data_IF_369591291402
#
_entry.id   IF_369591291402
#
_cell.length_a   1.000
_cell.length_b   1.000
_cell.length_c   1.000
_cell.angle_alpha   90.00
_cell.angle_beta   90.00
_cell.angle_gamma   90.00
#
_symmetry.space_group_name_H-M   'P 1'
#
loop_
_entity.id
_entity.type
_entity.pdbx_description
1 polymer ?
#
# COMPACT_ATOMS: atom_id res chain seq x y z
N UNK A 1 50.31 14.22 -38.93
CA UNK A 1 49.10 14.74 -38.81
C UNK A 1 48.24 14.45 -37.14
N UNK A 2 48.09 15.65 -36.25
CA UNK A 2 47.34 14.92 -35.08
C UNK A 2 46.09 14.93 -35.24
N UNK A 3 45.35 13.69 -34.89
CA UNK A 3 44.41 13.31 -34.63
C UNK A 3 43.65 14.42 -33.22
N UNK A 4 43.10 15.29 -34.01
CA UNK A 4 42.04 16.03 -32.55
C UNK A 4 40.93 14.95 -31.85
N UNK A 5 41.56 14.58 -30.65
CA UNK A 5 40.28 14.07 -30.29
C UNK A 5 39.10 14.71 -29.55
N UNK A 6 38.16 14.52 -30.08
CA UNK A 6 36.63 14.99 -29.73
C UNK A 6 36.53 15.12 -28.73
N UNK A 7 36.87 15.73 -27.31
CA UNK A 7 36.41 15.76 -26.49
C UNK A 7 35.01 15.94 -26.14
N UNK A 8 34.23 15.09 -25.81
CA UNK A 8 32.82 15.42 -25.67
C UNK A 8 32.47 16.60 -24.28
N UNK A 9 31.98 18.05 -25.01
CA UNK A 9 31.62 18.87 -23.86
C UNK A 9 31.12 18.18 -22.75
N UNK A 10 31.61 18.01 -21.54
CA UNK A 10 30.34 17.81 -20.50
C UNK A 10 29.96 18.98 -20.11
N UNK A 11 28.30 18.77 -20.32
CA UNK A 11 27.59 20.16 -19.95
C UNK A 11 27.48 19.40 -18.37
N UNK A 12 27.12 20.57 -17.87
CA UNK A 12 27.10 20.70 -16.24
C UNK A 12 25.99 20.73 -15.68
N UNK A 13 25.50 20.07 -15.37
CA UNK A 13 24.64 19.43 -14.77
C UNK A 13 23.70 20.58 -13.40
N UNK A 14 22.18 20.59 -14.36
CA UNK A 14 21.46 21.62 -13.76
C UNK A 14 21.01 21.10 -12.60
N UNK A 15 20.52 22.13 -10.84
CA UNK A 15 19.98 21.46 -10.32
C UNK A 15 18.90 20.00 -9.87
N UNK A 16 17.99 20.23 -11.30
CA UNK A 16 16.72 19.80 -11.40
C UNK A 16 17.77 18.35 -11.37
N UNK A 17 18.64 18.58 -12.09
CA UNK A 17 19.71 17.14 -12.58
C UNK A 17 20.45 16.09 -11.77
N UNK A 18 20.68 17.21 -10.47
CA UNK A 18 21.08 16.73 -9.59
C UNK A 18 20.10 16.30 -8.63
N UNK A 19 18.93 16.88 -8.45
CA UNK A 19 17.90 16.52 -7.46
C UNK A 19 17.41 15.25 -7.84
N UNK A 20 17.21 14.89 -9.55
CA UNK A 20 17.21 13.90 -10.06
C UNK A 20 18.00 12.51 -9.67
N UNK A 21 19.15 12.90 -9.63
CA UNK A 21 20.36 11.85 -9.81
C UNK A 21 20.38 11.69 -8.53
N UNK A 22 20.29 12.16 -7.25
CA UNK A 22 19.80 12.07 -5.98
C UNK A 22 18.37 10.96 -5.65
N UNK A 23 17.60 11.23 -6.35
CA UNK A 23 16.33 10.81 -6.00
C UNK A 23 16.50 9.19 -6.59
N UNK A 24 17.08 9.39 -7.54
CA UNK A 24 17.59 7.88 -8.56
C UNK A 24 18.41 6.72 -7.46
N UNK A 25 19.38 7.69 -6.95
CA UNK A 25 20.08 6.98 -6.36
C UNK A 25 19.84 6.05 -5.36
N UNK A 26 18.76 7.30 -4.47
CA UNK A 26 18.26 6.45 -3.01
C UNK A 26 16.86 5.43 -3.13
N UNK A 27 16.26 5.49 -4.04
CA UNK A 27 15.39 4.47 -4.88
C UNK A 27 16.32 3.40 -5.49
N UNK A 28 17.31 3.44 -5.92
CA UNK A 28 18.19 1.80 -5.80
C UNK A 28 18.92 1.24 -4.52
N UNK A 29 19.43 2.12 -3.73
CA UNK A 29 19.96 1.77 -2.64
C UNK A 29 19.06 1.15 -1.82
N UNK A 30 18.22 2.05 -1.14
CA UNK A 30 16.60 1.55 -0.63
C UNK A 30 15.89 0.18 -0.79
N UNK A 31 16.01 -0.01 -2.37
CA UNK A 31 15.27 -1.05 -2.39
C UNK A 31 16.02 -2.71 -2.65
N UNK A 32 17.87 -1.97 -2.67
CA UNK A 32 18.77 -3.01 -2.35
C UNK A 32 18.97 -3.40 -0.48
N UNK A 33 18.92 -2.49 0.05
CA UNK A 33 19.62 -2.35 1.72
C UNK A 33 18.46 -2.10 2.52
N UNK A 34 17.55 -1.61 2.14
CA UNK A 34 16.51 -1.20 3.61
C UNK A 34 17.13 0.55 3.28
N UNK A 35 15.75 1.16 4.26
CA UNK A 35 16.46 2.73 4.89
C UNK A 35 17.26 2.37 5.82
N UNK A 36 17.14 1.73 7.00
CA UNK A 36 18.21 1.20 8.03
C UNK A 36 19.31 0.73 7.80
N UNK A 37 19.94 0.60 6.42
CA UNK A 37 20.89 0.46 5.61
C UNK A 37 21.73 1.49 5.21
N UNK A 38 21.01 2.31 4.96
CA UNK A 38 22.15 3.40 3.30
C UNK A 38 22.91 3.96 4.54
N UNK A 39 23.92 4.69 4.17
CA UNK A 39 24.91 5.74 4.43
C UNK A 39 24.50 6.98 3.42
N UNK A 40 24.92 8.60 4.29
CA UNK A 40 24.65 9.55 3.20
C UNK A 40 25.97 8.90 2.37
N UNK A 41 27.39 8.68 2.75
CA UNK A 41 28.28 8.47 1.75
C UNK A 41 28.18 7.61 0.35
N UNK A 42 27.45 6.18 0.95
CA UNK A 42 26.81 6.08 -0.38
C UNK A 42 25.74 6.49 -1.05
N UNK A 43 24.90 7.36 -0.73
CA UNK A 43 24.43 8.34 -1.72
C UNK A 43 24.91 9.43 -2.66
N UNK A 44 25.79 10.02 -1.74
CA UNK A 44 26.64 10.87 -2.50
C UNK A 44 27.65 10.17 -3.78
N UNK A 45 28.01 9.12 -3.48
CA UNK A 45 29.12 8.58 -4.54
C UNK A 45 28.02 7.46 -5.71
N UNK A 46 26.86 7.13 -5.02
CA UNK A 46 26.19 7.00 -6.25
C UNK A 46 25.09 7.67 -7.38
N UNK A 47 24.59 9.19 -6.42
CA UNK A 47 24.03 10.41 -7.11
C UNK A 47 25.60 10.65 -8.06
N UNK A 48 26.70 10.86 -7.35
CA UNK A 48 28.05 10.80 -8.49
C UNK A 48 28.03 12.66 -8.29
N UNK A 49 27.51 13.01 -7.05
CA UNK A 49 27.55 14.76 -6.38
C UNK A 49 28.75 14.75 -5.43
N UNK A 50 29.07 15.82 -5.18
CA UNK A 50 30.55 16.35 -3.75
C UNK A 50 29.70 16.02 -2.20
N UNK A 51 30.16 15.61 -1.62
CA UNK A 51 29.43 16.29 -0.59
C UNK A 51 28.88 16.98 -0.02
N UNK A 52 29.17 18.47 -0.38
CA UNK A 52 28.94 19.49 -0.23
C UNK A 52 28.08 20.29 -1.00
N UNK A 53 27.49 19.34 -2.31
CA UNK A 53 26.20 19.84 -3.00
C UNK A 53 24.92 18.46 -1.96
N UNK A 54 24.99 17.88 -1.04
CA UNK A 54 24.32 17.18 -0.45
C UNK A 54 24.11 17.89 1.27
N UNK A 55 25.02 18.48 1.25
CA UNK A 55 24.86 19.33 2.85
C UNK A 55 23.99 20.63 2.20
N UNK A 56 24.76 21.07 1.31
CA UNK A 56 23.84 22.36 0.87
C UNK A 56 22.20 21.88 0.50
N UNK A 57 21.89 20.86 0.88
CA UNK A 57 20.29 20.64 0.45
C UNK A 57 19.77 20.18 2.13
N UNK A 58 20.51 19.14 2.54
CA UNK A 58 19.99 18.25 3.84
C UNK A 58 21.05 18.73 4.59
N UNK A 59 20.66 18.92 5.99
CA UNK A 59 21.48 19.07 6.75
C UNK A 59 21.95 17.31 7.15
N UNK A 60 20.97 16.13 6.93
CA UNK A 60 21.41 14.73 7.53
C UNK A 60 20.80 13.93 6.52
N UNK A 61 20.99 12.23 7.38
CA UNK A 61 20.50 11.30 6.17
C UNK A 61 19.29 11.06 6.64
N UNK A 62 18.63 11.61 7.62
CA UNK A 62 17.35 11.90 8.31
C UNK A 62 15.85 12.64 7.65
N UNK A 63 16.83 14.02 7.31
CA UNK A 63 15.65 15.02 6.25
C UNK A 63 15.97 14.78 5.20
N UNK A 64 16.77 14.18 4.91
CA UNK A 64 16.79 13.63 3.60
C UNK A 64 15.53 12.96 3.28
N UNK A 65 15.55 11.51 3.98
CA UNK A 65 14.38 11.17 4.28
C UNK A 65 12.84 11.46 4.40
N UNK A 66 13.16 12.39 4.90
CA UNK A 66 11.52 13.16 5.36
C UNK A 66 11.22 13.63 4.04
N UNK A 67 11.71 14.51 3.38
CA UNK A 67 11.50 14.55 2.35
C UNK A 67 11.63 14.00 1.13
N UNK A 68 12.40 12.64 1.46
CA UNK A 68 12.19 11.93 -0.03
C UNK A 68 11.17 10.78 0.15
N UNK A 69 10.30 10.64 0.99
CA UNK A 69 9.44 9.76 1.45
C UNK A 69 7.98 10.25 1.07
N UNK A 70 8.09 11.87 1.43
CA UNK A 70 6.60 12.30 1.14
C UNK A 70 6.22 12.35 -0.22
N UNK A 71 6.98 11.65 -1.58
CA UNK A 71 6.24 11.60 -2.82
C UNK A 71 5.29 10.14 -2.56
N UNK A 72 5.73 9.23 -1.85
CA UNK A 72 5.24 8.11 -1.58
C UNK A 72 3.77 7.95 -0.33
N UNK A 73 3.35 9.59 0.23
CA UNK A 73 2.44 9.46 1.09
C UNK A 73 1.13 9.16 -0.19
N UNK A 74 1.21 9.68 -1.20
CA UNK A 74 -0.23 9.67 -1.70
C UNK A 74 -0.22 8.20 -2.25
N UNK A 75 1.15 7.14 -2.47
CA UNK A 75 1.18 5.87 -3.59
C UNK A 75 -0.49 5.05 -3.28
N UNK A 76 -1.14 5.08 -2.29
CA UNK A 76 -2.47 4.58 -1.95
C UNK A 76 -3.19 5.08 -2.45
N UNK A 77 -3.09 6.60 -2.82
CA UNK A 77 -4.05 7.13 -4.31
C UNK A 77 -3.77 6.55 -5.37
N UNK A 78 -2.72 6.37 -5.64
CA UNK A 78 -2.03 6.02 -7.21
C UNK A 78 -2.35 4.74 -7.15
N UNK A 79 -2.35 3.88 -6.34
CA UNK A 79 -3.36 2.17 -6.21
C UNK A 79 -4.75 2.22 -6.32
N UNK A 80 -5.39 3.34 -6.09
CA UNK A 80 -7.11 3.09 -6.08
C UNK A 80 -7.45 3.99 -7.52
N UNK A 81 -6.75 4.60 -8.15
CA UNK A 81 -6.93 5.47 -9.67
C UNK A 81 -7.22 4.15 -10.52
N UNK A 82 -7.11 2.86 -10.56
CA UNK A 82 -7.26 1.92 -11.46
C UNK A 82 -8.50 1.16 -10.99
N UNK A 83 -9.26 1.12 -9.45
CA UNK A 83 -10.25 0.65 -9.33
C UNK A 83 -11.96 0.96 -10.31
N UNK A 84 -12.09 0.07 -10.36
CA UNK A 84 -14.04 0.13 -11.22
C UNK A 84 -14.55 1.30 -10.50
N UNK A 85 -15.24 2.04 -11.08
CA UNK A 85 -16.65 2.89 -10.48
C UNK A 85 -18.10 1.89 -10.76
N UNK A 86 -18.40 1.95 -9.59
CA UNK A 86 -18.43 2.77 -7.82
C UNK A 86 -17.18 1.93 -7.34
N UNK A 87 -16.19 3.02 -6.29
CA UNK A 87 -15.53 1.59 -5.65
C UNK A 87 -16.40 1.27 -4.50
N UNK A 88 -17.62 1.47 -3.61
CA UNK A 88 -18.30 1.02 -2.73
C UNK A 88 -18.85 0.03 -3.25
N UNK A 89 -18.39 -1.12 -4.79
CA UNK A 89 -19.23 -2.04 -5.19
C UNK A 89 -18.44 -3.36 -4.30
N UNK A 90 -19.00 -4.56 -4.70
CA UNK A 90 -18.27 -5.80 -4.30
C UNK A 90 -16.79 -5.88 -5.11
N UNK A 91 -17.18 -5.52 -6.56
CA UNK A 91 -16.18 -5.52 -7.62
C UNK A 91 -14.70 -4.45 -7.05
N UNK A 92 -15.21 -3.72 -6.92
CA UNK A 92 -14.56 -2.41 -6.35
C UNK A 92 -13.62 -2.67 -4.76
N UNK A 93 -14.70 -3.17 -3.86
CA UNK A 93 -13.81 -3.88 -2.38
C UNK A 93 -13.03 -4.87 -2.96
N UNK A 94 -13.07 -5.91 -3.51
CA UNK A 94 -11.98 -6.85 -4.11
C UNK A 94 -10.97 -6.26 -4.99
N UNK A 95 -11.02 -5.73 -5.64
CA UNK A 95 -10.37 -4.81 -6.81
C UNK A 95 -8.93 -4.00 -5.98
N UNK A 96 -9.43 -3.19 -4.83
CA UNK A 96 -8.62 -2.59 -3.86
C UNK A 96 -7.47 -3.46 -3.37
N UNK A 97 -8.14 -4.67 -2.82
CA UNK A 97 -7.16 -5.46 -1.93
C UNK A 97 -6.00 -6.09 -3.12
N UNK A 98 -6.74 -6.35 -4.45
CA UNK A 98 -5.56 -7.05 -5.25
C UNK A 98 -4.92 -5.70 -6.02
N UNK A 99 -5.49 -4.77 -6.22
CA UNK A 99 -4.13 -4.08 -6.57
C UNK A 99 -3.32 -3.21 -5.52
N UNK A 100 -3.50 -4.02 -3.67
CA UNK A 100 -2.17 -3.14 -3.31
C UNK A 100 -1.20 -4.55 -2.90
N UNK A 101 -2.07 -5.75 -2.97
CA UNK A 101 -1.33 -6.98 -3.05
C UNK A 101 -0.19 -6.66 -4.51
N UNK A 102 -0.75 -6.34 -5.80
CA UNK A 102 -0.53 -6.20 -6.87
C UNK A 102 0.93 -5.33 -6.89
N UNK A 103 0.70 -4.13 -6.44
CA UNK A 103 1.39 -3.01 -6.32
C UNK A 103 2.95 -3.22 -5.27
N UNK A 104 2.56 -4.23 -4.17
CA UNK A 104 3.81 -4.62 -3.51
C UNK A 104 4.76 -5.93 -3.74
N UNK A 105 4.22 -6.74 -5.24
CA UNK A 105 4.80 -8.03 -5.69
C UNK A 105 5.98 -7.81 -5.80
N UNK A 106 6.97 -6.39 -6.65
CA UNK A 106 7.93 -6.34 -7.10
C UNK A 106 8.88 -5.30 -5.59
N UNK A 107 10.29 -5.41 -5.84
CA UNK A 107 11.09 -4.63 -4.52
C UNK A 107 10.66 -3.50 -5.39
N UNK A 108 9.69 -2.46 -4.52
CA UNK A 108 9.75 -0.95 -4.56
C UNK A 108 10.11 -0.56 -3.16
N UNK A 109 10.49 0.91 -3.30
CA UNK A 109 10.18 1.81 -2.00
C UNK A 109 9.20 1.24 -0.66
N UNK A 110 8.14 1.67 -1.72
CA UNK A 110 7.20 1.65 -0.63
C UNK A 110 7.21 0.24 0.15
N UNK A 111 7.41 -1.07 -0.12
CA UNK A 111 7.85 -2.18 0.81
C UNK A 111 8.76 -2.34 1.84
N UNK A 112 9.92 -1.30 1.45
CA UNK A 112 10.80 -0.87 1.97
C UNK A 112 10.42 0.02 3.36
N UNK A 113 9.37 0.99 3.02
CA UNK A 113 9.11 2.01 3.82
C UNK A 113 7.81 1.23 4.84
N UNK A 114 7.31 0.46 4.12
CA UNK A 114 6.48 -0.36 5.29
C UNK A 114 7.54 -1.02 5.96
N UNK A 115 8.88 -2.07 5.87
CA UNK A 115 9.85 -2.52 6.43
C UNK A 115 10.71 -1.30 7.48
N UNK A 116 10.26 -0.56 7.01
CA UNK A 116 10.77 0.33 8.12
C UNK A 116 10.52 0.64 9.27
N UNK A 117 8.78 1.24 9.02
CA UNK A 117 7.97 1.73 9.96
C UNK A 117 7.90 0.57 10.86
N UNK A 118 7.74 -0.63 10.55
CA UNK A 118 8.00 -1.72 11.30
C UNK A 118 9.00 -2.27 12.28
N UNK A 119 9.94 -1.49 11.93
CA UNK A 119 11.09 -2.05 12.40
C UNK A 119 11.65 -0.44 13.33
N UNK A 120 11.36 0.41 12.96
CA UNK A 120 11.99 1.48 13.91
C UNK A 120 10.93 2.31 13.83
N UNK A 121 10.13 2.90 15.16
CA UNK A 121 9.74 4.07 15.29
C UNK A 121 10.02 5.41 15.61
N UNK A 122 10.33 6.04 14.71
CA UNK A 122 10.90 7.56 14.75
C UNK A 122 9.65 8.33 13.95
N UNK A 123 10.02 10.03 14.27
CA UNK A 123 8.68 10.92 13.89
C UNK A 123 8.61 10.53 12.56
N UNK A 124 9.61 10.62 11.52
CA UNK A 124 9.37 10.08 9.79
C UNK A 124 8.19 8.84 9.67
N UNK A 125 9.07 7.66 10.36
CA UNK A 125 7.99 7.01 9.99
C UNK A 125 6.84 6.54 10.59
N UNK A 126 6.44 7.52 11.89
CA UNK A 126 5.37 7.78 12.40
C UNK A 126 4.45 8.73 11.03
N UNK A 127 5.20 9.87 11.15
CA UNK A 127 4.46 10.52 10.45
C UNK A 127 3.74 9.88 8.98
N UNK A 128 4.55 9.05 8.36
CA UNK A 128 4.47 8.33 6.65
C UNK A 128 2.83 7.41 7.66
N UNK A 129 3.08 6.98 8.39
CA UNK A 129 2.29 5.63 8.82
C UNK A 129 0.40 6.75 9.05
N UNK A 130 0.78 7.49 9.55
CA UNK A 130 -0.43 8.28 10.00
C UNK A 130 -0.99 8.86 8.87
N UNK A 131 -0.13 9.22 8.05
CA UNK A 131 -0.47 9.95 6.69
C UNK A 131 -1.10 8.91 5.92
N UNK A 132 -0.83 8.26 5.60
CA UNK A 132 -1.47 6.77 5.35
C UNK A 132 -2.98 6.98 5.31
N UNK A 133 -3.09 6.71 6.18
CA UNK A 133 -4.19 6.24 7.33
C UNK A 133 -5.06 7.30 6.78
N UNK A 134 -4.95 8.67 7.32
CA UNK A 134 -5.61 9.46 6.96
C UNK A 134 -6.45 9.84 5.46
N UNK A 135 -5.06 9.43 4.48
CA UNK A 135 -5.72 9.63 3.58
C UNK A 135 -6.74 8.34 2.86
N UNK A 136 -7.13 7.30 3.59
CA UNK A 136 -7.47 6.09 3.14
C UNK A 136 -8.91 6.16 4.44
N UNK A 137 -9.01 7.27 5.28
CA UNK A 137 -10.09 7.41 5.90
C UNK A 137 -11.83 7.29 5.53
N UNK A 138 -11.49 8.42 4.20
CA UNK A 138 -12.78 8.45 3.14
C UNK A 138 -12.98 7.06 2.40
N UNK A 139 -12.88 6.18 2.32
CA UNK A 139 -13.00 5.29 1.83
C UNK A 139 -13.58 4.59 3.03
N UNK A 140 -12.78 4.01 3.99
CA UNK A 140 -13.01 3.58 5.33
C UNK A 140 -14.88 3.69 5.38
N UNK A 141 -14.71 4.80 5.63
CA UNK A 141 -16.04 5.91 5.74
C UNK A 141 -17.63 5.33 4.93
N UNK A 142 -16.89 5.47 3.61
CA UNK A 142 -18.28 4.75 2.79
C UNK A 142 -18.43 3.01 3.09
N UNK A 143 -17.58 2.40 3.49
CA UNK A 143 -17.78 1.24 3.74
C UNK A 143 -18.26 0.98 4.97
N UNK A 144 -18.20 1.69 6.22
CA UNK A 144 -18.62 1.59 7.30
C UNK A 144 -19.90 2.20 6.89
N UNK A 145 -20.11 3.38 6.12
CA UNK A 145 -21.60 3.44 5.70
C UNK A 145 -22.32 2.45 5.41
N UNK A 146 -22.52 1.51 4.47
CA UNK A 146 -22.77 0.28 3.67
C UNK A 146 -22.88 -0.60 4.51
N UNK A 147 -22.08 -1.12 5.26
CA UNK A 147 -21.73 -2.03 6.49
C UNK A 147 -22.11 -1.84 7.88
N UNK A 148 -23.70 -2.02 8.26
CA UNK A 148 -23.61 -2.12 9.55
C UNK A 148 -23.87 -2.92 10.45
N UNK A 149 -23.69 -4.20 9.96
CA UNK A 149 -23.64 -5.58 10.87
C UNK A 149 -22.71 -6.45 10.60
N UNK A 150 -21.47 -5.91 10.13
CA UNK A 150 -20.27 -6.12 10.26
C UNK A 150 -19.07 -5.20 10.59
N UNK A 151 -17.92 -4.96 11.71
CA UNK A 151 -17.16 -4.29 11.37
C UNK A 151 -16.01 -4.50 10.48
N UNK A 152 -16.66 -4.03 9.11
CA UNK A 152 -15.91 -4.11 7.70
C UNK A 152 -14.24 -3.06 7.72
N UNK A 153 -14.35 -2.09 8.77
CA UNK A 153 -13.19 -1.94 8.51
C UNK A 153 -12.06 -2.04 9.31
N UNK A 154 -12.05 -3.20 10.40
CA UNK A 154 -11.35 -4.18 11.49
C UNK A 154 -10.86 -5.33 10.32
N UNK A 155 -12.32 -5.92 9.49
CA UNK A 155 -12.20 -7.04 8.66
C UNK A 155 -11.33 -6.32 7.56
N UNK A 156 -11.66 -5.42 6.89
CA UNK A 156 -10.23 -4.88 6.25
C UNK A 156 -8.84 -4.75 6.35
N UNK A 157 -9.06 -4.18 7.52
CA UNK A 157 -7.47 -3.80 8.49
C UNK A 157 -6.80 -5.33 8.30
N UNK A 158 -7.42 -6.47 8.86
CA UNK A 158 -6.80 -7.34 8.94
C UNK A 158 -6.17 -8.38 7.52
N UNK A 159 -7.02 -8.20 6.59
CA UNK A 159 -6.66 -8.26 5.06
C UNK A 159 -5.82 -7.71 4.69
N UNK A 160 -5.51 -6.43 4.97
CA UNK A 160 -4.61 -5.29 4.41
C UNK A 160 -3.25 -5.94 5.18
N UNK A 161 -2.86 -5.97 6.45
CA UNK A 161 -2.00 -6.50 7.00
C UNK A 161 -1.52 -7.63 6.99
N UNK A 162 -2.40 -8.61 6.37
CA UNK A 162 -2.02 -9.95 5.78
C UNK A 162 -1.48 -9.58 4.71
N UNK A 163 -1.67 -8.73 4.10
CA UNK A 163 -1.40 -8.66 2.33
C UNK A 163 0.05 -8.03 2.87
N UNK A 164 0.73 -7.02 3.47
CA UNK A 164 1.24 -6.17 3.90
C UNK A 164 2.51 -7.85 4.58
N UNK A 165 2.11 -8.37 5.54
CA UNK A 165 3.45 -9.30 5.76
C UNK A 165 3.63 -10.52 5.12
N UNK A 166 2.53 -11.10 4.12
CA UNK A 166 2.92 -11.83 2.85
C UNK A 166 3.90 -11.02 1.87
N UNK A 167 3.71 -10.09 1.65
CA UNK A 167 4.81 -9.48 1.05
C UNK A 167 6.41 -8.73 1.44
N UNK A 168 6.30 -8.49 2.40
CA UNK A 168 7.15 -8.33 3.34
C UNK A 168 8.11 -9.25 3.75
N UNK A 169 7.51 -10.77 4.23
CA UNK A 169 7.84 -12.02 4.63
C UNK A 169 8.44 -12.69 3.12
N UNK A 170 8.01 -12.40 1.81
CA UNK A 170 8.37 -13.28 0.66
C UNK A 170 9.64 -13.89 0.71
N UNK A 171 10.73 -13.63 0.77
CA UNK A 171 12.19 -13.52 0.67
C UNK A 171 12.20 -14.33 1.91
N UNK A 172 11.80 -14.68 2.92
CA UNK A 172 12.07 -15.39 4.02
C UNK A 172 11.98 -16.81 3.64
N UNK A 173 10.27 -17.11 3.68
CA UNK A 173 9.84 -18.44 3.79
C UNK A 173 8.67 -18.86 2.79
N UNK A 174 8.77 -19.73 2.27
CA UNK A 174 6.71 -19.73 1.76
C UNK A 174 6.16 -19.63 3.14
N UNK A 175 4.44 -18.66 3.41
CA UNK A 175 3.86 -18.61 4.16
C UNK A 175 2.50 -20.06 3.86
N UNK A 176 2.01 -20.39 4.56
CA UNK A 176 1.10 -22.04 4.35
C UNK A 176 1.50 -22.54 3.14
N UNK A 177 2.68 -22.80 2.79
CA UNK A 177 3.14 -23.53 1.54
C UNK A 177 2.69 -22.70 0.49
N UNK A 178 2.74 -21.45 0.83
CA UNK A 178 2.22 -20.56 -0.66
C UNK A 178 3.16 -19.82 -0.78
N UNK A 179 3.88 -19.40 -1.85
CA UNK A 179 5.26 -18.89 -2.40
C UNK A 179 4.62 -17.65 -3.02
N UNK A 180 4.59 -16.60 -2.50
CA UNK A 180 4.29 -15.52 -3.21
C UNK A 180 4.77 -14.61 -4.17
N UNK A 181 6.61 -15.47 -4.48
CA UNK A 181 7.14 -14.84 -5.44
C UNK A 181 7.25 -15.47 -6.62
N UNK A 182 6.01 -16.29 -6.94
CA UNK A 182 5.69 -17.30 -7.80
C UNK A 182 4.51 -16.75 -8.62
N UNK A 183 4.05 -16.81 -9.76
CA UNK A 183 2.87 -16.75 -10.33
C UNK A 183 1.65 -17.16 -9.68
N UNK A 184 1.89 -18.40 -9.63
CA UNK A 184 0.78 -19.90 -8.92
C UNK A 184 0.68 -19.57 -7.55
N UNK A 185 1.63 -18.72 -6.46
CA UNK A 185 1.22 -18.26 -5.42
C UNK A 185 0.59 -16.72 -5.14
N UNK A 186 0.86 -15.97 -5.94
CA UNK A 186 -0.01 -14.36 -6.12
C UNK A 186 -0.89 -15.38 -6.66
N UNK A 187 -1.48 -15.59 -7.63
CA UNK A 187 -3.14 -16.07 -7.98
C UNK A 187 -3.57 -16.77 -6.97
N UNK A 188 -3.17 -17.78 -6.05
CA UNK A 188 -3.84 -18.41 -4.80
C UNK A 188 -4.17 -17.08 -3.83
N UNK A 189 -3.49 -16.33 -3.66
CA UNK A 189 -3.58 -15.42 -3.08
C UNK A 189 -5.16 -14.26 -3.75
N UNK A 190 -4.75 -14.08 -4.77
CA UNK A 190 -5.62 -12.96 -4.98
C UNK A 190 -7.16 -13.89 -5.49
N UNK A 191 -7.28 -15.32 -5.51
CA UNK A 191 -8.74 -15.79 -5.55
C UNK A 191 -8.84 -15.73 -4.45
N UNK A 192 -8.22 -16.09 -3.32
CA UNK A 192 -8.83 -15.93 -1.85
C UNK A 192 -9.23 -14.62 -1.62
N UNK A 193 -8.65 -13.15 -1.78
CA UNK A 193 -9.33 -11.97 -1.61
C UNK A 193 -10.57 -11.95 -2.55
N UNK A 194 -11.06 -12.25 -3.42
CA UNK A 194 -12.29 -12.55 -4.43
C UNK A 194 -13.19 -13.34 -3.53
N UNK A 195 -12.48 -14.86 -2.90
CA UNK A 195 -13.70 -15.18 -1.80
C UNK A 195 -14.00 -14.79 -0.53
N UNK A 196 -13.14 -14.18 -0.06
CA UNK A 196 -13.48 -13.52 0.96
C UNK A 196 -14.23 -11.62 0.72
N UNK A 197 -13.99 -11.05 -0.34
CA UNK A 197 -14.98 -10.14 -0.69
C UNK A 197 -16.59 -10.61 -1.26
N UNK A 198 -16.82 -11.84 -1.77
CA UNK A 198 -17.78 -12.26 -2.04
C UNK A 198 -18.68 -13.03 -0.98
N UNK A 199 -17.55 -13.36 0.04
CA UNK A 199 -18.39 -13.72 1.36
C UNK A 199 -19.09 -13.11 2.22
N UNK A 200 -18.00 -11.42 2.30
CA UNK A 200 -18.55 -10.45 2.70
C UNK A 200 -19.65 -9.80 1.94
N UNK A 201 -19.60 -9.45 1.03
CA UNK A 201 -20.97 -9.11 0.44
C UNK A 201 -22.32 -9.94 0.56
N UNK A 202 -21.78 -11.33 0.11
CA UNK A 202 -23.11 -12.11 0.28
C UNK A 202 -23.64 -12.09 1.80
N UNK A 203 -22.82 -12.18 2.98
CA UNK A 203 -23.73 -11.98 4.09
C UNK A 203 -23.99 -10.66 4.07
N UNK A 204 -23.80 -9.65 4.42
CA UNK A 204 -24.21 -8.21 3.83
C UNK A 204 -26.07 -8.42 3.35
N UNK A 205 -26.06 -8.63 2.07
CA UNK A 205 -27.01 -8.90 1.01
C UNK A 205 -28.12 -9.86 1.96
N UNK A 206 -27.67 -10.88 2.86
CA UNK A 206 -28.41 -11.76 3.11
C UNK A 206 -29.39 -11.38 4.21
N UNK A 207 -28.02 -10.52 5.35
CA UNK A 207 -28.93 -9.69 6.22
C UNK A 207 -29.67 -9.11 6.14
N UNK A 208 -29.82 -7.76 5.38
CA UNK A 208 -30.16 -6.60 4.71
C UNK A 208 -32.03 -7.60 4.26
N UNK A 209 -31.51 -8.41 3.28
CA UNK A 209 -32.69 -8.95 2.92
C UNK A 209 -33.57 -9.39 4.28
N UNK A 210 -33.17 -10.54 4.92
CA UNK A 210 -33.41 -10.74 6.30
C UNK A 210 -34.36 -9.59 7.21
N UNK A 211 -33.62 -8.63 6.71
CA UNK A 211 -34.72 -7.28 7.53
C UNK A 211 -35.94 -7.13 7.23
N UNK A 212 -35.44 -6.88 6.06
CA UNK A 212 -36.86 -6.32 4.88
C UNK A 212 -37.86 -7.33 4.97
N UNK A 213 -37.30 -8.94 5.31
CA UNK A 213 -38.58 -9.60 5.36
C UNK A 213 -39.13 -9.64 6.41
N UNK A 214 -38.21 -8.99 7.78
CA UNK A 214 -38.92 -9.18 8.88
C UNK A 214 -40.05 -8.14 9.16
N UNK A 215 -39.54 -6.72 8.61
CA UNK A 215 -40.29 -5.40 8.22
C UNK A 215 -41.49 -5.88 7.75
N UNK A 216 -41.93 -6.31 6.98
CA UNK A 216 -43.24 -6.95 6.09
C UNK A 216 -43.58 -8.00 6.57
N UNK A 217 -42.89 -9.24 7.11
CA UNK A 217 -43.87 -9.13 8.26
C UNK A 217 -44.71 -9.38 9.45
N UNK A 218 -44.12 -8.25 10.18
CA UNK A 218 -44.54 -6.98 11.25
C UNK A 218 -45.62 -6.14 10.81
N UNK A 219 -45.74 -5.58 9.85
CA UNK A 219 -46.35 -5.21 8.59
C UNK A 219 -47.77 -5.73 8.94
N UNK A 220 -47.90 -7.41 8.75
CA UNK A 220 -49.03 -7.96 8.27
C UNK A 220 -49.25 -8.46 9.43
N UNK A 221 -49.04 -8.35 10.84
CA UNK A 221 -49.33 -8.73 11.81
C UNK A 221 -48.10 -10.58 12.58
N UNK A 222 -47.31 -10.52 11.58
CA UNK A 222 -46.92 -11.65 12.50
C UNK A 222 -46.18 -11.59 13.74
N UNK A 223 -46.02 -12.35 14.83
CA UNK A 223 -45.29 -11.79 15.61
C UNK A 223 -43.77 -12.27 15.92
N UNK A 224 -43.24 -11.05 16.71
CA UNK A 224 -41.40 -11.23 16.67
C UNK A 224 -40.89 -12.75 17.06
N UNK A 225 -41.39 -13.58 17.91
CA UNK A 225 -41.25 -14.90 17.96
C UNK A 225 -41.34 -16.00 17.01
N UNK A 226 -42.23 -15.44 15.71
CA UNK A 226 -42.51 -16.70 14.44
C UNK A 226 -41.24 -16.07 13.99
N UNK A 227 -41.38 -14.66 13.68
CA UNK A 227 -40.02 -13.84 12.97
C UNK A 227 -38.64 -14.49 13.15
N UNK A 228 -38.43 -14.57 14.45
CA UNK A 228 -37.22 -15.16 14.32
C UNK A 228 -36.97 -16.25 14.31
N UNK A 229 -38.02 -17.31 14.81
CA UNK A 229 -38.36 -18.94 14.30
C UNK A 229 -38.01 -19.14 12.53
N UNK A 230 -38.24 -18.43 11.77
CA UNK A 230 -38.73 -17.96 10.39
C UNK A 230 -36.92 -17.65 9.81
N UNK A 231 -36.32 -16.49 10.25
CA UNK A 231 -35.08 -16.01 9.87
C UNK A 231 -34.05 -15.89 10.42
N UNK A 232 -33.85 -16.71 11.49
CA UNK A 232 -32.27 -17.32 12.04
C UNK A 232 -32.05 -18.69 11.39
#
# INVERSE_FOLDING_TARGET
MAEEENKTKRYRRTNVDIQADIIKAAESLIKKKGFASMLVTELIKKARIEPLVFYNRYDNLSEFYDEFVKKYDYWFKDVLTKIPFPTDSELGYISIFKDVHKSLQDKSVMLELLRWEIAEGNETTVRTAMLREMHTLPLVNTYEGKFKDIDISAISALIIGGIYYLNLHRDRSKFADIDVNTEQGRKRIENALEELGHMIFHYHEVNNYKKVVAERMKENGISDEIIKKCLD
#
